data_IF_921020436944
#
_entry.id   IF_921020436944
#
_cell.length_a   1.000
_cell.length_b   1.000
_cell.length_c   1.000
_cell.angle_alpha   90.00
_cell.angle_beta   90.00
_cell.angle_gamma   90.00
#
_symmetry.space_group_name_H-M   'P 1'
#
loop_
_entity.id
_entity.type
_entity.pdbx_description
1 polymer ?
#
# COMPACT_ATOMS: atom_id res chain seq x y z
N UNK A 1 -35.65 -25.73 -6.76
CA UNK A 1 -34.03 -25.31 -6.67
C UNK A 1 -32.94 -26.15 -6.95
N UNK A 2 -32.98 -27.79 -6.22
CA UNK A 2 -31.64 -27.97 -6.36
C UNK A 2 -31.50 -29.07 -7.83
N UNK A 3 -32.50 -29.67 -8.38
CA UNK A 3 -32.53 -29.64 -9.54
C UNK A 3 -32.23 -28.06 -10.68
N UNK A 4 -32.12 -27.30 -10.52
CA UNK A 4 -32.18 -26.39 -11.59
C UNK A 4 -30.46 -26.53 -11.07
N UNK A 5 -30.34 -26.29 -9.79
CA UNK A 5 -28.45 -25.71 -9.79
C UNK A 5 -27.91 -27.18 -10.23
N UNK A 6 -28.12 -28.40 -10.38
CA UNK A 6 -27.62 -29.58 -10.68
C UNK A 6 -27.96 -29.54 -12.40
N UNK A 7 -29.05 -29.18 -12.78
CA UNK A 7 -28.60 -29.30 -14.65
C UNK A 7 -27.67 -28.08 -14.50
N UNK A 8 -27.98 -26.92 -14.15
CA UNK A 8 -26.81 -25.80 -14.10
C UNK A 8 -25.21 -26.35 -14.06
N UNK A 9 -25.18 -26.87 -13.33
CA UNK A 9 -23.86 -27.07 -13.53
C UNK A 9 -23.38 -28.96 -13.95
N UNK A 10 -24.62 -29.68 -14.19
CA UNK A 10 -23.98 -30.50 -15.06
C UNK A 10 -23.90 -30.68 -16.84
N UNK A 11 -24.29 -29.10 -17.13
CA UNK A 11 -24.07 -28.80 -18.31
C UNK A 11 -23.19 -27.87 -18.55
N UNK A 12 -22.87 -26.59 -17.10
CA UNK A 12 -22.05 -25.39 -17.56
C UNK A 12 -20.96 -25.14 -16.71
N UNK A 13 -20.54 -26.35 -16.04
CA UNK A 13 -19.69 -26.17 -14.45
C UNK A 13 -18.10 -26.06 -15.08
N UNK A 14 -17.91 -26.66 -16.24
CA UNK A 14 -17.02 -26.56 -16.90
C UNK A 14 -16.47 -24.78 -17.54
N UNK A 15 -17.34 -24.68 -18.32
CA UNK A 15 -17.58 -23.19 -18.31
C UNK A 15 -17.75 -22.21 -17.38
N UNK A 16 -18.26 -22.56 -16.36
CA UNK A 16 -18.04 -21.18 -14.98
C UNK A 16 -16.72 -21.78 -14.78
N UNK A 17 -16.25 -22.81 -14.82
CA UNK A 17 -14.82 -22.41 -14.18
C UNK A 17 -13.80 -22.09 -15.15
N UNK A 18 -13.70 -22.00 -16.29
CA UNK A 18 -13.34 -21.38 -17.31
C UNK A 18 -13.34 -19.57 -16.85
N UNK A 19 -14.87 -19.47 -16.68
CA UNK A 19 -15.11 -17.76 -16.86
C UNK A 19 -14.41 -17.47 -15.16
N UNK A 20 -14.47 -18.37 -14.00
CA UNK A 20 -13.76 -17.86 -13.16
C UNK A 20 -12.31 -18.01 -13.42
N UNK A 21 -11.64 -18.39 -14.30
CA UNK A 21 -10.15 -18.94 -14.54
C UNK A 21 -9.84 -16.89 -15.27
N UNK A 22 -11.09 -16.90 -16.33
CA UNK A 22 -10.26 -15.70 -16.68
C UNK A 22 -10.50 -14.72 -16.04
N UNK A 23 -11.61 -14.21 -15.11
CA UNK A 23 -11.83 -13.27 -14.15
C UNK A 23 -10.51 -13.40 -13.25
N UNK A 24 -10.21 -14.68 -12.70
CA UNK A 24 -8.89 -14.95 -11.88
C UNK A 24 -7.52 -14.42 -13.24
N UNK A 25 -7.56 -14.52 -13.76
CA UNK A 25 -6.32 -14.17 -14.53
C UNK A 25 -6.15 -13.00 -14.89
N UNK A 26 -7.25 -11.84 -15.24
CA UNK A 26 -7.64 -10.41 -15.58
C UNK A 26 -7.23 -9.73 -13.61
N UNK A 27 -7.63 -10.02 -12.69
CA UNK A 27 -7.27 -9.71 -11.40
C UNK A 27 -6.07 -9.74 -11.69
N UNK A 28 -5.62 -10.93 -11.46
CA UNK A 28 -3.63 -11.02 -11.50
C UNK A 28 -3.22 -10.06 -12.01
N UNK A 29 -3.34 -10.63 -13.67
CA UNK A 29 -2.62 -9.42 -14.32
C UNK A 29 -2.62 -8.06 -13.77
N UNK A 30 -4.11 -7.38 -13.86
CA UNK A 30 -4.28 -5.95 -13.08
C UNK A 30 -3.59 -5.67 -11.62
N UNK A 31 -3.48 -6.78 -10.79
CA UNK A 31 -2.54 -6.96 -9.56
C UNK A 31 -0.87 -6.65 -9.92
N UNK A 32 -0.35 -7.36 -10.34
CA UNK A 32 0.68 -7.51 -11.27
C UNK A 32 1.05 -5.98 -11.82
N UNK A 33 0.33 -5.49 -12.82
CA UNK A 33 0.56 -4.23 -13.88
C UNK A 33 0.17 -3.52 -12.38
N UNK A 34 -0.67 -3.29 -11.70
CA UNK A 34 -0.68 -2.31 -10.65
C UNK A 34 0.94 -1.91 -9.32
N UNK A 35 0.80 -3.84 -9.38
CA UNK A 35 2.49 -3.55 -7.75
C UNK A 35 3.36 -3.20 -9.09
N UNK A 36 3.64 -2.96 -10.61
CA UNK A 36 4.53 -2.54 -10.64
C UNK A 36 5.19 -1.54 -10.86
N UNK A 37 4.14 -0.46 -11.15
CA UNK A 37 3.61 1.25 -11.06
C UNK A 37 3.96 1.12 -9.46
N UNK A 38 3.49 0.76 -8.72
CA UNK A 38 3.74 0.83 -7.24
C UNK A 38 5.42 0.92 -6.84
N UNK A 39 5.75 -0.49 -7.49
CA UNK A 39 7.20 -0.73 -7.21
C UNK A 39 8.14 0.69 -8.04
N UNK A 40 7.99 1.27 -8.91
CA UNK A 40 8.56 1.88 -9.72
C UNK A 40 8.31 3.46 -8.82
N UNK A 41 6.84 3.86 -8.40
CA UNK A 41 6.60 4.97 -7.84
C UNK A 41 7.65 4.76 -6.63
N UNK A 42 7.38 4.19 -5.69
CA UNK A 42 7.95 4.01 -4.33
C UNK A 42 9.31 4.32 -5.10
N UNK A 43 10.09 2.90 -5.48
CA UNK A 43 11.68 3.04 -5.68
C UNK A 43 11.73 4.59 -6.31
N UNK A 44 11.74 4.90 -6.70
CA UNK A 44 12.09 6.58 -7.42
C UNK A 44 11.34 7.41 -5.96
N UNK A 45 10.83 7.34 -5.44
CA UNK A 45 10.70 8.06 -4.15
C UNK A 45 11.68 7.80 -2.97
N UNK A 46 11.70 6.79 -2.99
CA UNK A 46 12.68 6.65 -1.38
C UNK A 46 13.60 6.82 -2.06
N UNK A 47 14.06 6.69 -3.16
CA UNK A 47 15.49 7.38 -4.05
C UNK A 47 15.81 8.49 -4.24
N UNK A 48 14.81 9.17 -4.73
CA UNK A 48 15.06 10.83 -4.48
C UNK A 48 15.32 11.63 -3.07
N UNK A 49 14.49 10.64 -1.79
CA UNK A 49 14.06 11.25 -0.73
C UNK A 49 15.65 10.84 0.05
N UNK A 50 16.16 9.44 -0.25
CA UNK A 50 17.32 9.59 0.08
C UNK A 50 18.75 10.40 -0.04
N UNK A 51 18.48 10.78 -1.76
CA UNK A 51 19.40 11.57 -2.79
C UNK A 51 19.35 12.78 -1.96
N UNK A 52 18.08 13.74 -1.11
CA UNK A 52 18.36 14.86 -1.08
C UNK A 52 18.54 14.90 0.37
N UNK A 53 18.56 13.79 1.51
CA UNK A 53 18.98 13.71 2.55
C UNK A 53 20.66 13.48 2.60
N UNK A 54 20.74 12.71 1.39
CA UNK A 54 22.44 12.63 1.87
C UNK A 54 23.56 14.29 0.86
N UNK A 55 22.72 14.77 0.27
CA UNK A 55 22.67 15.88 -0.44
C UNK A 55 23.05 17.40 0.95
N UNK A 56 21.87 17.02 1.76
CA UNK A 56 22.01 17.89 2.85
C UNK A 56 23.02 17.47 3.63
N UNK A 57 22.88 16.37 3.55
CA UNK A 57 24.26 15.81 5.08
C UNK A 57 25.44 16.27 4.24
N UNK A 58 25.77 16.40 3.20
CA UNK A 58 27.21 16.84 2.23
C UNK A 58 27.21 18.15 3.04
N UNK A 59 26.07 18.80 2.18
CA UNK A 59 26.09 20.51 2.64
C UNK A 59 26.25 21.10 3.96
N UNK A 60 25.93 20.22 4.86
CA UNK A 60 25.80 20.63 6.31
C UNK A 60 24.65 21.64 6.39
N UNK A 61 23.42 21.51 5.85
CA UNK A 61 22.45 22.37 6.19
C UNK A 61 22.20 22.12 7.75
N UNK A 62 22.00 23.31 8.47
CA UNK A 62 21.28 23.09 10.10
C UNK A 62 20.08 22.85 9.63
N UNK A 63 19.64 21.97 10.27
CA UNK A 63 17.61 21.80 11.00
C UNK A 63 17.43 22.21 12.03
N UNK A 64 17.21 23.67 11.71
CA UNK A 64 16.43 24.48 13.06
C UNK A 64 15.35 24.23 13.28
N UNK A 65 14.40 23.96 12.33
CA UNK A 65 12.89 23.44 12.44
C UNK A 65 12.93 22.42 11.47
N UNK A 66 12.05 20.90 12.39
CA UNK A 66 12.24 20.04 11.60
C UNK A 66 10.82 19.83 10.87
N UNK A 67 9.88 20.86 11.04
CA UNK A 67 8.56 20.69 10.68
C UNK A 67 8.84 21.62 9.00
N UNK A 68 9.93 22.41 8.94
CA UNK A 68 10.08 23.33 7.71
C UNK A 68 10.74 22.83 7.01
N UNK A 69 12.20 22.12 7.46
CA UNK A 69 13.05 21.32 6.94
C UNK A 69 12.35 20.04 6.55
N UNK A 70 11.33 19.43 6.67
CA UNK A 70 10.56 18.25 6.60
C UNK A 70 9.51 18.77 5.10
N UNK A 71 9.33 20.11 5.04
CA UNK A 71 8.63 20.74 4.00
C UNK A 71 9.19 21.18 2.65
N UNK A 72 10.30 21.71 3.47
CA UNK A 72 11.16 22.01 2.07
C UNK A 72 11.73 20.91 1.45
N UNK A 73 12.63 19.20 2.60
CA UNK A 73 13.03 17.99 1.51
C UNK A 73 11.61 17.50 1.32
N UNK A 74 10.11 17.55 1.76
CA UNK A 74 9.73 16.94 0.64
C UNK A 74 8.49 17.35 -0.26
N UNK A 75 8.82 18.86 -0.21
CA UNK A 75 8.66 19.58 -1.68
C UNK A 75 9.65 19.44 -2.82
N UNK A 76 11.05 19.14 -2.69
CA UNK A 76 12.13 19.11 -3.48
C UNK A 76 11.98 18.02 -4.14
N UNK A 77 11.89 16.56 -2.90
CA UNK A 77 11.21 15.19 -3.38
C UNK A 77 10.54 15.28 -4.34
N UNK A 78 9.00 16.21 -4.05
CA UNK A 78 7.84 16.57 -4.56
C UNK A 78 8.10 16.62 -6.08
N UNK A 79 9.08 18.03 -6.34
CA UNK A 79 9.36 18.34 -7.85
C UNK A 79 10.04 17.74 -8.92
N UNK A 80 10.62 16.19 -7.54
CA UNK A 80 12.16 15.22 -8.41
C UNK A 80 10.55 14.27 -8.96
N UNK A 81 9.46 14.24 -8.12
CA UNK A 81 8.49 12.86 -8.78
C UNK A 81 8.20 12.90 -10.27
N UNK A 82 7.67 12.06 -11.18
CA UNK A 82 7.40 12.33 -12.49
C UNK A 82 5.65 12.60 -12.09
N UNK A 83 5.11 13.50 -13.19
CA UNK A 83 4.10 13.85 -12.68
C UNK A 83 3.06 12.76 -13.32
N UNK A 84 1.61 12.75 -12.72
CA UNK A 84 0.71 11.49 -12.70
C UNK A 84 0.30 10.58 -13.84
N UNK A 85 0.78 11.32 -14.76
CA UNK A 85 0.60 10.22 -16.26
C UNK A 85 0.75 8.82 -15.91
N UNK A 86 1.88 8.27 -15.22
CA UNK A 86 2.29 7.26 -15.08
C UNK A 86 1.69 6.17 -14.28
N UNK A 87 1.21 7.30 -12.61
CA UNK A 87 0.00 6.36 -11.65
C UNK A 87 -1.64 6.27 -12.22
N UNK A 88 -1.69 7.32 -13.40
CA UNK A 88 -3.51 7.83 -13.74
C UNK A 88 -3.48 7.21 -15.27
N UNK A 89 -2.49 6.67 -16.19
CA UNK A 89 -2.53 6.94 -17.48
C UNK A 89 -4.00 5.65 -18.11
N UNK A 90 -4.97 5.11 -17.23
CA UNK A 90 -6.50 5.01 -18.46
C UNK A 90 -7.58 5.92 -17.61
N UNK A 91 -7.44 6.88 -17.40
CA UNK A 91 -8.68 7.30 -16.74
C UNK A 91 -9.39 8.79 -16.74
N UNK A 92 -8.37 9.59 -17.33
CA UNK A 92 -8.63 11.08 -17.82
C UNK A 92 -8.67 11.23 -19.18
N UNK A 93 -9.21 10.40 -20.02
CA UNK A 93 -10.11 10.29 -21.39
C UNK A 93 -11.21 9.52 -21.09
N UNK A 94 -11.68 9.52 -20.37
CA UNK A 94 -12.98 8.65 -20.26
C UNK A 94 -14.17 9.78 -20.14
N UNK A 95 -13.52 10.55 -19.44
CA UNK A 95 -14.92 11.28 -18.48
C UNK A 95 -15.24 12.73 -19.37
N UNK A 96 -14.15 12.79 -20.45
CA UNK A 96 -14.66 14.18 -21.55
C UNK A 96 -15.19 13.88 -22.66
N UNK A 97 -15.86 12.41 -23.14
CA UNK A 97 -16.36 12.05 -24.58
C UNK A 97 -18.32 12.27 -24.19
N UNK A 98 -18.97 12.50 -23.42
CA UNK A 98 -20.08 12.33 -23.08
C UNK A 98 -20.64 13.81 -22.45
N UNK A 99 -20.87 14.86 -23.48
CA UNK A 99 -21.68 15.47 -23.65
C UNK A 99 -21.86 16.00 -25.00
N UNK A 100 -22.66 16.70 -25.23
CA UNK A 100 -23.70 16.63 -26.19
C UNK A 100 -23.47 17.35 -27.32
N UNK A 101 -23.61 17.41 -28.78
CA UNK A 101 -23.54 18.35 -29.99
C UNK A 101 -23.22 19.36 -30.37
N UNK A 102 -23.03 20.33 -31.23
CA UNK A 102 -22.79 21.56 -31.64
C UNK A 102 -22.26 22.54 -30.60
N UNK A 103 -20.70 22.71 -31.44
CA UNK A 103 -20.26 24.01 -31.60
C UNK A 103 -18.64 23.59 -31.97
N UNK A 104 -18.39 23.32 -32.68
CA UNK A 104 -16.82 23.51 -32.90
C UNK A 104 -16.72 24.88 -34.12
N UNK A 105 -15.82 25.37 -33.83
CA UNK A 105 -15.21 25.87 -34.37
C UNK A 105 -15.55 27.78 -33.84
N UNK A 106 -14.92 27.92 -33.06
CA UNK A 106 -14.65 29.43 -32.36
C UNK A 106 -13.34 29.48 -31.35
N UNK A 107 -12.88 28.50 -31.16
CA UNK A 107 -11.52 28.51 -29.91
C UNK A 107 -10.31 27.61 -30.83
N UNK A 108 -9.95 28.21 -31.53
CA UNK A 108 -8.33 28.11 -31.94
C UNK A 108 -7.54 29.07 -31.68
N UNK A 109 -7.45 30.30 -31.35
CA UNK A 109 -6.88 31.36 -31.05
C UNK A 109 -6.41 31.95 -29.65
N UNK A 110 -7.44 30.90 -28.80
CA UNK A 110 -6.78 31.47 -27.15
C UNK A 110 -6.51 30.50 -26.56
N UNK A 111 -5.01 29.42 -27.53
CA UNK A 111 -4.33 28.44 -26.86
C UNK A 111 -2.95 28.40 -26.73
N UNK A 112 -2.57 29.79 -26.64
CA UNK A 112 -1.05 30.03 -26.17
C UNK A 112 -0.54 31.12 -25.14
N UNK A 113 -1.74 31.19 -24.29
CA UNK A 113 -0.81 31.98 -23.68
C UNK A 113 -1.71 31.88 -21.71
N UNK A 114 -2.18 30.52 -22.21
CA UNK A 114 -2.39 29.66 -20.72
C UNK A 114 -1.56 28.81 -20.07
N UNK A 115 -0.24 29.04 -20.50
CA UNK A 115 0.85 28.31 -19.70
C UNK A 115 0.84 29.55 -18.58
N UNK A 116 0.11 29.67 -17.44
CA UNK A 116 1.11 30.32 -16.08
C UNK A 116 -0.04 30.72 -15.18
N UNK A 117 -1.13 29.27 -14.71
CA UNK A 117 -1.94 29.35 -13.60
C UNK A 117 -2.36 28.26 -13.14
N UNK A 118 -1.49 28.24 -11.88
CA UNK A 118 -1.73 27.48 -10.97
C UNK A 118 -3.13 27.76 -10.39
N UNK A 119 -4.27 26.67 -10.72
CA UNK A 119 -5.11 26.73 -10.08
C UNK A 119 -6.78 25.75 -10.71
N UNK A 120 -6.46 24.83 -10.76
CA UNK A 120 -7.03 23.56 -11.28
C UNK A 120 -7.85 22.82 -10.29
N UNK A 121 -8.81 23.09 -8.91
CA UNK A 121 -8.99 22.69 -8.48
C UNK A 121 -9.13 21.42 -8.45
N UNK A 122 -8.29 20.49 -7.60
CA UNK A 122 -8.22 19.44 -6.96
C UNK A 122 -8.96 18.46 -5.87
N UNK A 123 -10.18 18.23 -6.75
CA UNK A 123 -11.03 17.51 -5.62
C UNK A 123 -9.94 16.83 -4.34
N UNK A 124 -10.49 16.86 -3.34
CA UNK A 124 -9.97 16.02 -1.79
C UNK A 124 -9.77 15.03 -2.17
N UNK A 125 -10.66 13.75 -2.71
CA UNK A 125 -10.36 12.97 -3.26
C UNK A 125 -8.79 12.91 -4.64
N UNK A 126 -9.51 12.96 -5.41
CA UNK A 126 -7.71 13.15 -6.05
C UNK A 126 -7.00 13.87 -5.83
N UNK A 127 -6.99 15.14 -4.48
CA UNK A 127 -5.58 15.31 -3.93
C UNK A 127 -5.01 14.08 -2.83
N UNK A 128 -5.98 13.26 -2.16
CA UNK A 128 -5.30 12.50 -1.39
C UNK A 128 -4.90 11.39 -2.64
N UNK A 129 -5.38 11.12 -3.61
CA UNK A 129 -4.95 9.91 -4.17
C UNK A 129 -4.02 10.81 -5.40
N UNK A 130 -3.38 11.24 -4.99
CA UNK A 130 -2.08 12.26 -6.31
C UNK A 130 -0.86 11.98 -5.53
N UNK A 131 0.12 12.26 -5.88
CA UNK A 131 1.57 12.27 -5.63
C UNK A 131 1.69 13.21 -4.46
N UNK A 132 0.86 14.01 -4.13
CA UNK A 132 1.04 14.80 -2.86
C UNK A 132 0.26 13.62 -1.73
N UNK A 133 -0.18 12.78 -1.36
CA UNK A 133 -0.72 11.82 -0.38
C UNK A 133 0.25 11.03 0.22
N UNK A 134 1.16 10.67 -0.34
CA UNK A 134 2.09 10.26 0.52
C UNK A 134 3.10 11.21 1.49
N UNK A 135 3.38 12.19 0.81
CA UNK A 135 3.95 13.65 1.37
C UNK A 135 2.83 14.07 2.74
N UNK A 136 1.21 14.19 2.25
CA UNK A 136 0.72 14.66 3.24
C UNK A 136 0.75 13.89 4.48
N UNK A 137 1.13 12.57 4.36
CA UNK A 137 0.58 11.20 5.21
C UNK A 137 2.13 11.34 5.65
N UNK A 138 3.25 11.31 5.10
CA UNK A 138 4.65 11.84 6.29
C UNK A 138 4.58 13.18 7.24
N UNK A 139 3.88 14.53 6.21
CA UNK A 139 3.46 15.45 7.29
C UNK A 139 2.49 15.31 8.29
N UNK A 140 1.35 14.51 8.36
CA UNK A 140 0.75 13.79 9.16
C UNK A 140 1.46 13.62 10.30
N UNK A 141 2.42 12.57 9.72
CA UNK A 141 2.96 12.18 10.95
C UNK A 141 4.41 12.91 11.70
N UNK A 142 4.42 14.19 11.44
CA UNK A 142 5.49 14.86 11.47
C UNK A 142 6.07 14.37 13.16
N UNK A 143 4.92 14.65 13.77
CA UNK A 143 5.17 14.45 15.24
C UNK A 143 5.99 13.30 15.98
N UNK A 144 5.95 12.10 15.07
CA UNK A 144 7.04 10.62 15.24
C UNK A 144 8.63 11.31 15.31
N UNK A 145 8.71 11.69 14.34
CA UNK A 145 9.78 12.22 13.45
C UNK A 145 10.43 13.33 14.64
N UNK A 146 9.83 13.95 15.48
CA UNK A 146 10.66 14.86 16.61
C UNK A 146 10.49 14.38 17.97
N UNK A 147 9.88 13.39 18.20
CA UNK A 147 10.44 12.12 19.01
C UNK A 147 11.70 11.87 18.94
N UNK A 148 12.20 11.91 20.43
CA UNK A 148 13.55 11.67 20.78
C UNK A 148 14.06 10.18 20.82
N UNK A 149 13.07 8.94 21.13
CA UNK A 149 12.97 7.95 20.99
C UNK A 149 12.77 7.32 19.56
N UNK A 150 13.41 6.28 18.89
CA UNK A 150 13.42 5.47 17.49
C UNK A 150 11.67 5.19 17.52
N UNK A 151 10.83 5.41 16.71
CA UNK A 151 9.57 4.91 16.57
C UNK A 151 9.69 3.25 16.19
N UNK A 152 8.55 2.63 15.89
CA UNK A 152 8.21 1.29 15.31
C UNK A 152 8.16 1.73 13.69
N UNK A 153 9.15 1.82 13.19
CA UNK A 153 9.40 1.37 11.65
C UNK A 153 8.36 1.19 10.87
N UNK A 154 8.17 -0.34 11.45
CA UNK A 154 6.61 -1.35 10.67
C UNK A 154 5.67 -0.17 10.99
N UNK A 155 5.15 0.15 12.27
CA UNK A 155 3.99 0.91 12.17
C UNK A 155 3.42 2.10 11.32
N UNK A 156 4.81 3.35 11.59
CA UNK A 156 5.17 4.42 10.66
C UNK A 156 4.85 4.23 9.35
N UNK A 157 5.22 3.35 8.78
CA UNK A 157 5.18 2.99 6.93
C UNK A 157 4.25 2.49 6.90
N UNK A 158 3.62 1.43 7.72
CA UNK A 158 2.30 1.09 7.13
C UNK A 158 1.04 1.95 7.98
N UNK A 159 0.93 3.49 8.81
CA UNK A 159 0.19 4.32 8.79
C UNK A 159 0.14 5.35 7.54
N UNK A 160 1.71 5.71 6.91
CA UNK A 160 1.92 6.25 5.78
C UNK A 160 1.47 5.58 4.68
N UNK A 161 1.68 4.60 4.80
CA UNK A 161 1.31 3.44 3.07
C UNK A 161 -0.30 3.52 3.12
N UNK A 162 -0.97 3.47 4.32
CA UNK A 162 -2.34 3.14 4.37
C UNK A 162 -3.11 4.02 4.10
N UNK A 163 -2.59 5.10 4.25
CA UNK A 163 -3.33 6.41 3.73
C UNK A 163 -3.16 6.40 2.32
N UNK A 164 -2.16 5.88 1.61
CA UNK A 164 -1.93 6.07 -0.15
C UNK A 164 -3.22 4.81 -0.56
N UNK A 165 -4.22 5.96 -1.18
CA UNK A 165 -5.60 4.78 -1.59
C UNK A 165 -5.05 4.04 -2.69
N UNK A 166 -4.20 4.08 -3.35
CA UNK A 166 -3.13 3.14 -4.49
C UNK A 166 -2.50 2.15 -3.84
N UNK A 167 -2.04 2.11 -2.75
CA UNK A 167 -1.30 1.08 -2.24
C UNK A 167 -2.88 0.45 -1.16
N UNK A 168 -3.55 0.59 -0.88
CA UNK A 168 -4.74 -0.15 -0.18
C UNK A 168 -5.84 -0.36 -1.28
N UNK A 169 -5.84 0.11 -2.54
CA UNK A 169 -6.93 -0.76 -3.27
C UNK A 169 -6.28 -0.37 -4.78
N UNK A 170 -7.01 -1.36 -5.23
CA UNK A 170 -6.70 -1.93 -6.67
C UNK A 170 -7.72 -1.04 -7.28
N UNK A 171 -6.95 -0.01 -8.15
CA UNK A 171 -7.71 0.94 -9.07
C UNK A 171 -9.02 1.87 -8.20
N UNK A 172 -8.77 1.70 -6.73
CA UNK A 172 -9.67 2.41 -5.88
C UNK A 172 -10.79 1.99 -5.38
N UNK A 173 -11.17 0.76 -5.91
CA UNK A 173 -12.57 0.06 -5.82
C UNK A 173 -12.25 -1.38 -5.03
N UNK A 174 -11.27 -2.02 -5.31
CA UNK A 174 -11.08 -3.16 -5.11
C UNK A 174 -9.70 -3.58 -3.76
N UNK A 175 -9.97 -4.03 -2.70
CA UNK A 175 -9.06 -3.90 -1.53
C UNK A 175 -7.83 -4.86 -2.31
N UNK A 176 -7.18 -4.94 -2.50
CA UNK A 176 -5.95 -5.71 -2.50
C UNK A 176 -5.50 -6.74 -1.72
N UNK A 177 -4.93 -6.77 -1.00
CA UNK A 177 -5.80 -7.71 0.12
C UNK A 177 -6.19 -8.94 0.20
N UNK A 178 -7.91 -8.73 -0.34
CA UNK A 178 -8.90 -9.46 -1.08
C UNK A 178 -8.46 -9.81 -2.13
N UNK A 179 -8.25 -9.46 -2.94
CA UNK A 179 -7.96 -9.86 -4.35
C UNK A 179 -6.85 -11.00 -4.49
N UNK A 180 -5.60 -10.88 -3.65
CA UNK A 180 -4.52 -11.64 -3.39
C UNK A 180 -5.01 -13.02 -2.80
N UNK A 181 -5.67 -12.64 -1.57
CA UNK A 181 -6.33 -14.05 -0.84
C UNK A 181 -7.19 -14.67 -1.70
N UNK A 182 -7.96 -14.35 -2.50
CA UNK A 182 -8.96 -14.41 -3.54
C UNK A 182 -8.06 -15.79 -4.31
N UNK A 183 -7.17 -15.05 -4.77
CA UNK A 183 -6.44 -15.87 -6.13
C UNK A 183 -6.01 -16.46 -5.41
N UNK A 184 -4.95 -16.59 -4.03
CA UNK A 184 -4.58 -18.36 -3.24
C UNK A 184 -5.15 -19.02 -3.01
N UNK A 185 -6.33 -18.86 -2.71
CA UNK A 185 -7.57 -20.05 -2.83
C UNK A 185 -8.13 -20.53 -4.04
N UNK A 186 -8.41 -19.96 -4.89
CA UNK A 186 -8.66 -20.41 -6.28
C UNK A 186 -8.48 -21.45 -6.53
N UNK A 187 -6.82 -21.89 -6.59
CA UNK A 187 -6.36 -23.31 -7.21
C UNK A 187 -7.02 -24.72 -6.19
N UNK A 188 -7.42 -24.32 -5.06
CA UNK A 188 -7.92 -25.22 -3.98
C UNK A 188 -9.87 -25.33 -4.57
N UNK A 189 -10.04 -24.17 -4.59
CA UNK A 189 -11.53 -23.97 -5.01
C UNK A 189 -11.97 -25.19 -6.42
N UNK A 190 -10.58 -25.08 -7.47
CA UNK A 190 -10.77 -25.37 -8.51
C UNK A 190 -10.58 -27.10 -8.61
N UNK A 191 -10.21 -27.63 -7.40
CA UNK A 191 -9.98 -29.03 -7.29
C UNK A 191 -11.17 -29.27 -6.72
N UNK A 192 -11.83 -28.85 -6.06
CA UNK A 192 -12.73 -29.18 -5.55
C UNK A 192 -14.40 -29.00 -6.18
N UNK A 193 -14.46 -28.14 -7.64
CA UNK A 193 -15.42 -27.93 -8.37
C UNK A 193 -15.21 -29.34 -9.10
N UNK A 194 -13.85 -29.89 -9.49
CA UNK A 194 -13.20 -30.53 -10.49
C UNK A 194 -14.03 -32.01 -9.02
N UNK A 195 -14.06 -32.25 -8.39
CA UNK A 195 -14.82 -33.21 -7.60
C UNK A 195 -15.92 -33.30 -7.22
N UNK A 196 -16.34 -32.53 -7.74
CA UNK A 196 -17.56 -31.97 -7.37
C UNK A 196 -18.80 -32.16 -8.64
N UNK A 197 -17.78 -31.63 -9.63
CA UNK A 197 -18.79 -31.96 -10.99
C UNK A 197 -18.40 -33.25 -11.69
N UNK A 198 -17.12 -33.95 -10.56
CA UNK A 198 -17.49 -35.66 -10.88
C UNK A 198 -18.96 -36.59 -10.02
N UNK A 199 -18.90 -36.07 -8.71
CA UNK A 199 -20.26 -36.26 -8.46
C UNK A 199 -21.36 -35.99 -8.85
N UNK A 200 -21.32 -35.18 -9.55
CA UNK A 200 -22.92 -34.36 -10.51
C UNK A 200 -23.14 -35.62 -11.63
N UNK A 201 -21.60 -35.74 -12.62
CA UNK A 201 -22.03 -36.48 -13.40
C UNK A 201 -22.28 -37.98 -13.06
N UNK A 202 -21.42 -38.37 -12.27
CA UNK A 202 -22.51 -40.14 -11.69
C UNK A 202 -23.73 -40.06 -11.43
N UNK A 203 -23.86 -39.32 -10.42
CA UNK A 203 -25.72 -38.92 -9.98
C UNK A 203 -26.39 -38.56 -11.25
N UNK A 204 -25.62 -38.04 -12.25
CA UNK A 204 -26.88 -38.48 -13.57
C UNK A 204 -26.27 -39.84 -14.29
N UNK A 205 -25.48 -40.36 -14.09
CA UNK A 205 -25.11 -41.34 -14.66
C UNK A 205 -26.41 -42.68 -14.28
N UNK A 206 -26.35 -42.83 -13.18
CA UNK A 206 -26.97 -43.53 -11.86
C UNK A 206 -28.20 -44.01 -12.60
N UNK A 207 -29.36 -43.39 -12.64
CA UNK A 207 -30.61 -43.30 -13.02
C UNK A 207 -31.00 -44.07 -14.65
N UNK A 208 -29.63 -43.53 -15.40
CA UNK A 208 -30.01 -44.05 -17.11
C UNK A 208 -29.53 -45.58 -17.16
N UNK A 209 -28.76 -45.85 -15.98
CA UNK A 209 -28.27 -47.40 -15.87
C UNK A 209 -29.38 -48.10 -15.38
N UNK A 210 -30.68 -47.09 -14.16
CA UNK A 210 -31.76 -48.13 -13.67
C UNK A 210 -32.90 -48.33 -14.84
N UNK A 211 -32.47 -47.08 -15.84
CA UNK A 211 -33.75 -47.70 -16.94
C UNK A 211 -33.19 -48.47 -18.41
N UNK A 212 -32.30 -49.17 -18.29
CA UNK A 212 -32.02 -49.89 -19.26
C UNK A 212 -33.01 -51.31 -18.64
N UNK A 213 -33.39 -51.46 -19.95
CA UNK A 213 -34.81 -52.81 -20.30
C UNK A 213 -34.22 -53.21 -21.50
N UNK A 214 -33.64 -54.72 -20.99
CA UNK A 214 -33.18 -55.77 -21.73
C UNK A 214 -33.97 -56.45 -22.79
N UNK A 215 -35.43 -56.44 -22.73
CA UNK A 215 -36.47 -56.64 -23.62
C UNK A 215 -37.24 -55.59 -24.54
N UNK A 216 -35.91 -54.56 -24.53
CA UNK A 216 -36.07 -53.10 -25.69
C UNK A 216 -34.73 -53.02 -25.64
N UNK A 217 -33.92 -53.33 -26.60
CA UNK A 217 -32.85 -52.77 -27.06
C UNK A 217 -32.57 -51.96 -28.02
N UNK A 218 -33.23 -51.20 -28.79
CA UNK A 218 -33.28 -50.12 -29.03
C UNK A 218 -33.15 -49.01 -28.19
N UNK A 219 -34.08 -49.28 -27.07
CA UNK A 219 -34.44 -47.92 -25.77
C UNK A 219 -33.27 -48.09 -25.08
N UNK A 220 -32.76 -49.20 -24.63
CA UNK A 220 -31.64 -49.54 -23.66
C UNK A 220 -30.31 -49.13 -24.14
N UNK A 221 -30.27 -49.28 -25.56
CA UNK A 221 -28.83 -48.28 -26.35
C UNK A 221 -28.72 -47.04 -26.38
N UNK A 222 -29.82 -46.41 -26.46
CA UNK A 222 -30.27 -45.04 -25.72
C UNK A 222 -29.08 -44.68 -24.69
N UNK A 223 -30.11 -45.30 -23.19
CA UNK A 223 -29.59 -44.86 -22.16
C UNK A 223 -28.47 -45.22 -21.79
N UNK A 224 -27.70 -46.27 -22.84
CA UNK A 224 -26.27 -46.82 -22.49
C UNK A 224 -25.54 -45.47 -23.32
N UNK A 225 -25.71 -44.82 -24.01
CA UNK A 225 -24.76 -44.09 -24.67
C UNK A 225 -25.32 -42.80 -23.47
N UNK A 226 -26.49 -42.46 -23.09
CA UNK A 226 -26.48 -41.21 -22.28
C UNK A 226 -25.38 -41.39 -21.04
N UNK A 227 -25.37 -42.64 -20.40
CA UNK A 227 -24.57 -42.92 -19.46
C UNK A 227 -23.22 -43.05 -19.63
N UNK A 228 -23.10 -43.42 -20.88
CA UNK A 228 -21.21 -43.23 -20.77
C UNK A 228 -20.58 -41.55 -21.38
N UNK A 229 -22.08 -41.09 -22.04
CA UNK A 229 -21.83 -39.08 -21.67
C UNK A 229 -22.19 -38.68 -20.62
N UNK A 230 -22.64 -39.38 -19.32
CA UNK A 230 -22.60 -38.35 -18.40
C UNK A 230 -21.29 -38.82 -17.68
N UNK A 231 -20.75 -39.83 -17.62
CA UNK A 231 -19.59 -40.98 -17.33
C UNK A 231 -18.44 -39.76 -17.74
N UNK A 232 -18.39 -39.65 -18.61
CA UNK A 232 -17.39 -38.83 -19.42
C UNK A 232 -17.29 -37.52 -18.75
N UNK A 233 -18.14 -36.99 -18.96
CA UNK A 233 -18.30 -35.56 -18.51
C UNK A 233 -17.88 -35.36 -17.17
N UNK A 234 -18.02 -36.20 -16.15
CA UNK A 234 -17.69 -36.13 -14.96
C UNK A 234 -16.31 -36.09 -14.89
N UNK A 235 -15.71 -37.18 -15.39
CA UNK A 235 -14.69 -37.21 -15.69
C UNK A 235 -13.56 -35.77 -16.57
N UNK A 236 -13.94 -35.42 -17.15
CA UNK A 236 -13.76 -34.04 -17.90
C UNK A 236 -13.72 -32.90 -17.05
N UNK A 237 -14.52 -32.60 -15.90
CA UNK A 237 -15.04 -32.07 -15.12
C UNK A 237 -13.96 -32.13 -14.10
N UNK A 238 -13.51 -33.06 -13.67
CA UNK A 238 -12.13 -33.65 -12.94
C UNK A 238 -11.02 -32.89 -13.41
N UNK A 239 -10.72 -33.13 -14.62
CA UNK A 239 -9.28 -33.00 -14.95
C UNK A 239 -9.37 -31.83 -15.17
N UNK A 240 -10.80 -31.01 -15.50
CA UNK A 240 -10.75 -29.36 -16.22
C UNK A 240 -10.22 -28.77 -14.29
N UNK A 241 -10.70 -29.38 -13.44
CA UNK A 241 -10.17 -28.61 -11.96
C UNK A 241 -8.85 -28.58 -11.56
N UNK A 242 -8.13 -29.73 -11.94
CA UNK A 242 -6.93 -29.73 -11.75
C UNK A 242 -6.28 -29.18 -12.70
N UNK A 243 -6.51 -28.96 -13.71
CA UNK A 243 -5.97 -28.26 -14.96
C UNK A 243 -5.45 -26.67 -14.44
N UNK A 244 -6.64 -26.44 -14.47
CA UNK A 244 -7.15 -24.80 -13.93
C UNK A 244 -6.05 -24.14 -12.52
N UNK A 245 -6.50 -25.55 -11.47
CA UNK A 245 -5.51 -25.57 -10.55
C UNK A 245 -4.55 -25.24 -10.60
N UNK A 246 -3.75 -26.28 -11.31
CA UNK A 246 -2.35 -26.31 -11.89
C UNK A 246 -1.65 -25.29 -12.26
N UNK A 247 -2.52 -24.94 -13.30
CA UNK A 247 -2.18 -23.30 -13.70
C UNK A 247 -1.41 -22.23 -12.92
N UNK A 248 -2.75 -21.92 -12.08
CA UNK A 248 -2.90 -21.32 -11.08
C UNK A 248 -1.75 -20.75 -9.88
N UNK A 249 -1.50 -22.16 -10.00
CA UNK A 249 -0.95 -22.55 -8.55
C UNK A 249 0.53 -22.64 -9.14
N UNK A 250 0.88 -22.59 -10.66
CA UNK A 250 2.22 -22.32 -11.16
C UNK A 250 2.33 -20.90 -10.87
N UNK A 251 1.38 -19.89 -11.41
CA UNK A 251 1.07 -18.75 -12.03
C UNK A 251 1.65 -18.24 -10.05
N UNK A 252 0.80 -18.98 -8.97
CA UNK A 252 1.30 -18.20 -8.11
C UNK A 252 2.25 -18.27 -7.34
N UNK A 253 3.01 -19.13 -7.98
CA UNK A 253 4.41 -19.61 -6.96
C UNK A 253 5.63 -18.49 -7.93
N UNK A 254 5.47 -18.75 -9.43
CA UNK A 254 5.97 -17.41 -10.01
C UNK A 254 6.45 -16.19 -9.87
N UNK A 255 4.97 -15.58 -9.43
CA UNK A 255 4.80 -14.46 -9.32
C UNK A 255 3.89 -13.99 -7.62
N UNK A 256 4.51 -14.38 -6.78
CA UNK A 256 4.12 -14.18 -5.67
C UNK A 256 4.11 -12.79 -5.25
N UNK A 257 2.45 -12.03 -5.49
CA UNK A 257 1.61 -10.73 -5.45
C UNK A 257 2.55 -10.15 -3.75
N UNK A 258 2.41 -10.92 -2.72
CA UNK A 258 2.31 -10.65 -1.29
C UNK A 258 4.03 -10.34 -1.55
N UNK A 259 4.86 -10.91 -1.82
CA UNK A 259 6.53 -11.05 -1.79
C UNK A 259 6.30 -9.68 -2.27
N UNK A 260 5.88 -9.34 -3.52
CA UNK A 260 6.25 -8.17 -4.03
C UNK A 260 5.97 -6.98 -3.26
N UNK A 261 5.03 -6.73 -2.53
CA UNK A 261 4.45 -5.67 -2.22
C UNK A 261 5.45 -5.73 -0.29
N UNK A 262 5.46 -6.45 0.31
CA UNK A 262 6.51 -6.53 1.19
C UNK A 262 7.65 -5.88 1.07
N UNK A 263 8.49 -6.52 -0.08
CA UNK A 263 9.36 -5.75 -0.54
C UNK A 263 8.80 -4.18 -0.79
N UNK A 264 8.48 -3.83 -1.29
CA UNK A 264 7.91 -2.34 -1.59
C UNK A 264 7.77 -1.42 -0.41
N UNK A 265 7.58 -2.26 0.59
CA UNK A 265 7.28 -1.57 2.15
C UNK A 265 8.71 -1.66 2.84
N UNK A 266 9.52 -2.59 3.01
CA UNK A 266 10.70 -2.66 3.31
C UNK A 266 11.59 -1.60 2.71
N UNK A 267 11.65 -1.23 1.75
CA UNK A 267 12.37 -0.15 1.15
C UNK A 267 11.60 1.15 1.50
N UNK A 268 10.36 1.16 1.55
CA UNK A 268 10.35 2.52 2.45
C UNK A 268 10.55 2.77 3.68
N UNK A 269 10.22 1.93 4.67
CA UNK A 269 10.39 1.74 5.90
C UNK A 269 12.03 2.08 6.34
N UNK A 270 12.96 1.60 5.82
CA UNK A 270 14.14 2.01 5.42
C UNK A 270 14.62 3.05 5.00
N UNK A 271 13.87 4.09 4.02
CA UNK A 271 13.79 5.04 3.49
C UNK A 271 13.35 6.29 4.49
N UNK A 272 12.00 5.95 6.10
CA UNK A 272 11.91 6.60 6.54
C UNK A 272 12.82 6.40 7.93
N UNK A 273 13.16 4.97 7.75
CA UNK A 273 14.50 5.33 9.23
C UNK A 273 15.68 6.02 8.77
N UNK A 274 16.07 6.16 7.73
CA UNK A 274 17.48 7.00 7.16
C UNK A 274 17.11 8.50 7.47
N UNK A 275 15.59 8.76 6.75
CA UNK A 275 15.01 10.07 7.05
C UNK A 275 15.39 10.54 8.83
N UNK A 276 14.23 9.67 9.50
CA UNK A 276 14.79 9.96 11.14
C UNK A 276 16.26 9.79 11.33
N UNK A 277 16.85 9.15 11.23
CA UNK A 277 18.09 9.27 12.05
C UNK A 277 18.60 10.61 11.84
N UNK A 278 18.96 11.12 10.34
CA UNK A 278 19.26 12.07 9.95
C UNK A 278 18.50 13.41 10.52
N UNK A 279 17.40 13.27 10.85
CA UNK A 279 16.71 14.64 11.44
C UNK A 279 17.57 14.38 13.15
N UNK A 280 17.59 13.57 13.41
CA UNK A 280 17.75 13.44 15.27
C UNK A 280 19.52 13.84 14.98
N UNK A 281 19.89 13.81 14.08
CA UNK A 281 21.11 14.32 13.87
C UNK A 281 21.96 15.83 13.89
N UNK A 282 20.57 16.37 13.36
CA UNK A 282 20.73 18.00 13.70
C UNK A 282 20.20 18.01 15.24
N UNK A 283 19.00 17.52 15.88
CA UNK A 283 18.87 17.70 17.50
C UNK A 283 19.69 17.09 18.45
N UNK A 284 20.88 16.33 17.80
CA UNK A 284 21.99 15.80 18.79
C UNK A 284 23.04 16.99 18.98
N UNK A 285 23.37 17.80 18.23
CA UNK A 285 23.70 19.17 17.86
C UNK A 285 23.63 19.99 19.26
N UNK A 286 22.40 20.46 18.77
CA UNK A 286 21.19 21.67 19.93
C UNK A 286 21.74 20.95 20.97
N UNK A 287 21.21 19.63 21.68
CA UNK A 287 21.19 19.19 22.51
C UNK A 287 22.60 18.98 23.90
N UNK A 288 23.34 18.97 22.96
CA UNK A 288 25.08 19.14 23.66
C UNK A 288 25.53 20.33 23.25
N UNK A 289 24.85 21.43 23.10
CA UNK A 289 24.73 23.37 22.86
C UNK A 289 24.37 23.68 23.94
N UNK A 290 22.78 22.80 24.08
CA UNK A 290 21.66 22.80 25.80
C UNK A 290 22.55 22.85 26.52
N UNK A 291 23.37 21.24 26.92
CA UNK A 291 23.98 21.11 27.96
C UNK A 291 25.82 21.74 28.23
N UNK A 292 25.91 21.94 27.09
CA UNK A 292 26.87 23.40 27.60
C UNK A 292 26.62 24.28 28.10
N UNK A 293 25.38 25.14 27.55
CA UNK A 293 25.21 26.49 27.90
C UNK A 293 24.30 26.06 29.52
N UNK A 294 24.22 24.92 29.92
CA UNK A 294 23.49 24.16 31.25
C UNK A 294 24.72 24.73 31.81
N UNK A 295 25.58 24.10 31.76
CA UNK A 295 26.84 23.97 32.63
C UNK A 295 27.87 25.40 32.23
N UNK A 296 27.58 26.27 31.33
CA UNK A 296 27.71 27.86 31.54
C UNK A 296 27.07 28.31 32.80
N UNK A 297 25.62 28.37 32.64
CA UNK A 297 24.82 29.22 33.74
C UNK A 297 25.43 28.61 34.72
N UNK A 298 25.38 27.14 35.39
CA UNK A 298 25.84 26.55 36.95
C UNK A 298 27.02 26.96 37.28
N UNK A 299 28.00 27.10 36.25
CA UNK A 299 29.48 27.94 36.55
C UNK A 299 29.46 29.67 36.84
N UNK A 300 28.19 30.39 35.98
CA UNK A 300 28.16 31.42 36.77
C UNK A 300 27.31 31.93 37.64
N UNK A 301 26.61 30.68 38.14
CA UNK A 301 25.90 30.63 39.22
C UNK A 301 26.75 30.43 40.43
N UNK A 302 27.55 29.50 40.39
CA UNK A 302 28.76 29.02 41.44
C UNK A 302 29.68 30.27 41.81
N UNK A 303 30.26 31.28 40.76
CA UNK A 303 30.80 32.33 40.32
C UNK A 303 30.47 33.52 41.50
N UNK A 304 28.70 33.85 41.05
CA UNK A 304 27.94 34.71 41.72
C UNK A 304 27.83 34.47 43.41
N UNK A 305 27.77 32.99 43.52
CA UNK A 305 28.34 32.63 44.94
C UNK A 305 29.44 32.96 45.72
N UNK A 306 30.37 32.47 44.95
CA UNK A 306 31.97 32.46 45.58
C UNK A 306 32.26 33.99 45.77
N UNK A 307 31.90 35.14 45.00
CA UNK A 307 31.92 36.90 44.90
C UNK A 307 30.79 37.32 46.21
N UNK A 308 30.53 36.77 46.97
CA UNK A 308 30.04 37.59 47.96
C UNK A 308 30.62 37.29 49.05
N UNK A 309 31.48 38.73 49.37
CA UNK A 309 32.16 38.63 50.70
C UNK A 309 31.55 39.34 52.05
N UNK A 310 31.42 37.85 52.60
CA UNK A 310 31.72 38.51 54.11
C UNK A 310 31.46 39.99 54.88
N UNK A 311 30.59 40.03 55.27
CA UNK A 311 29.83 40.72 56.27
C UNK A 311 29.20 39.99 57.50
N UNK A 312 29.29 39.82 57.95
CA UNK A 312 28.91 39.48 59.78
C UNK A 312 30.13 38.33 60.44
N UNK A 313 30.67 38.73 60.86
CA UNK A 313 31.42 38.22 62.07
C UNK A 313 32.55 38.80 62.85
N UNK A 314 32.61 40.42 62.70
CA UNK A 314 33.96 40.90 63.30
C UNK A 314 33.26 41.65 64.68
N UNK A 315 31.73 41.67 65.11
CA UNK A 315 30.99 42.14 65.79
C UNK A 315 30.57 40.86 67.47
N UNK A 316 31.30 39.90 67.20
CA UNK A 316 30.89 39.19 68.27
C UNK A 316 32.53 39.08 69.70
N UNK A 317 33.22 40.03 69.62
CA UNK A 317 34.10 39.90 70.24
C UNK A 317 34.15 41.66 71.38
N UNK A 318 33.25 42.10 71.54
CA UNK A 318 33.53 43.50 72.46
C UNK A 318 32.24 43.57 73.40
N UNK A 319 31.37 42.32 73.54
CA UNK A 319 30.53 42.72 74.75
C UNK A 319 30.99 41.59 75.84
N UNK A 320 31.85 41.55 76.40
CA UNK A 320 31.80 40.59 77.62
C UNK A 320 32.92 41.25 78.64
N UNK A 321 33.03 42.26 79.20
CA UNK A 321 33.66 43.38 80.03
C UNK A 321 32.80 44.93 80.17
N UNK A 322 31.98 44.32 81.14
CA UNK A 322 31.80 45.56 81.90
C UNK A 322 30.19 44.99 82.55
N UNK A 323 29.87 44.50 83.39
CA UNK A 323 29.23 44.46 84.87
C UNK A 323 29.63 43.89 86.02
N UNK A 324 29.93 44.63 86.88
CA UNK A 324 30.37 44.48 87.98
C UNK A 324 29.19 44.22 88.69
N UNK A 325 28.90 43.33 89.95
CA UNK A 325 28.45 43.27 90.91
C UNK A 325 29.14 41.99 91.79
#
# INVERSE_FOLDING_TARGET
MIELVLGFFGNYLIEFMMGLLCCALVFRYLAYRHSKDDDAYYSRFTRELDACIDDDKQKNIPIDDIDSYMSNLLGRVNAALPDNALRFSNNANIQNRHYDGKEAMQQREIDKEAQSSDGTSISLNQYIGSKHGLIASIHGESSVFKSTVPPNYTELTDRIMSDDRNWTKLYGHIPIDGASRMIDILPNLFIVFGVFGTFIGIAMALPEIAAIDFNNIEKSSDNLTNFVINVAFSMKTSIAGIFFSLILTFLNTLFPLPEKRFKIFKKVETSMQNLWYHLQRGNAKEQIAMEGVLKVLQSIERYLKEDAPLKEQQHAKRDDKKDAA
#
